data_IF_960399336674
#
_entry.id   IF_960399336674
#
_cell.length_a   1.000
_cell.length_b   1.000
_cell.length_c   1.000
_cell.angle_alpha   90.00
_cell.angle_beta   90.00
_cell.angle_gamma   90.00
#
_symmetry.space_group_name_H-M   'P 1'
#
loop_
_entity.id
_entity.type
_entity.pdbx_description
1 polymer ?
#
# COMPACT_ATOMS: atom_id res chain seq x y z
N UNK A 1 30.75 42.60 -3.96
CA UNK A 1 30.13 42.42 -2.77
C UNK A 1 28.92 41.46 -3.27
N UNK A 2 28.84 40.07 -2.85
CA UNK A 2 27.40 39.44 -3.44
C UNK A 2 26.33 40.06 -3.11
N UNK A 3 25.89 40.38 -2.59
CA UNK A 3 24.69 41.47 -2.48
C UNK A 3 24.71 43.24 -3.11
N UNK A 4 25.63 42.95 -3.95
CA UNK A 4 25.64 44.52 -5.09
C UNK A 4 24.04 44.52 -5.72
N UNK A 5 23.32 45.67 -5.89
CA UNK A 5 22.10 45.56 -6.47
C UNK A 5 22.25 45.14 -8.33
N UNK A 6 22.94 45.57 -8.89
CA UNK A 6 23.53 44.67 -10.25
C UNK A 6 23.21 43.22 -10.35
N UNK A 7 24.08 42.72 -9.33
CA UNK A 7 23.80 40.95 -9.46
C UNK A 7 22.77 40.29 -8.70
N UNK A 8 22.00 41.15 -7.83
CA UNK A 8 20.58 40.86 -7.55
C UNK A 8 19.35 41.14 -8.79
N UNK A 9 19.77 42.09 -9.72
CA UNK A 9 19.10 42.37 -10.49
C UNK A 9 19.39 41.08 -11.91
N UNK A 10 20.68 40.78 -12.17
CA UNK A 10 20.80 40.04 -12.90
C UNK A 10 20.43 38.15 -12.49
N UNK A 11 21.02 37.64 -11.09
CA UNK A 11 19.76 37.01 -10.87
C UNK A 11 18.20 36.88 -10.78
N UNK A 12 17.09 38.13 -10.52
CA UNK A 12 15.78 38.34 -11.41
C UNK A 12 15.85 38.20 -12.60
N UNK A 13 16.76 38.72 -13.01
CA UNK A 13 16.68 38.54 -14.56
C UNK A 13 16.39 37.07 -15.45
N UNK A 14 17.50 36.28 -14.54
CA UNK A 14 17.90 34.86 -14.67
C UNK A 14 16.32 33.87 -14.61
N UNK A 15 15.96 34.10 -12.91
CA UNK A 15 14.62 33.89 -12.40
C UNK A 15 13.22 33.99 -13.28
N UNK A 16 13.18 35.25 -13.72
CA UNK A 16 12.21 35.54 -14.27
C UNK A 16 12.23 34.90 -15.97
N UNK A 17 13.08 34.93 -16.36
CA UNK A 17 13.47 34.09 -17.91
C UNK A 17 12.81 32.43 -17.54
N UNK A 18 13.31 31.38 -16.24
CA UNK A 18 13.18 29.93 -16.21
C UNK A 18 11.26 30.35 -15.62
N UNK A 19 11.28 31.20 -15.11
CA UNK A 19 9.93 31.11 -14.51
C UNK A 19 8.29 31.31 -15.96
N UNK A 20 8.90 32.04 -16.77
CA UNK A 20 8.09 32.58 -18.17
C UNK A 20 7.44 33.26 -17.69
N UNK A 21 7.54 34.33 -16.46
CA UNK A 21 6.77 35.44 -16.27
C UNK A 21 7.72 36.19 -14.95
N UNK A 22 7.87 37.61 -14.95
CA UNK A 22 8.01 38.27 -13.58
C UNK A 22 6.96 37.80 -12.88
N UNK A 23 5.88 38.67 -13.09
CA UNK A 23 4.80 37.89 -11.85
C UNK A 23 5.24 36.46 -11.15
N UNK A 24 5.71 35.62 -11.35
CA UNK A 24 6.60 34.57 -10.52
C UNK A 24 7.67 34.56 -9.51
N UNK A 25 8.22 35.77 -9.67
CA UNK A 25 9.42 36.14 -8.96
C UNK A 25 8.75 36.50 -8.37
N UNK A 26 8.88 36.63 -6.73
CA UNK A 26 8.79 37.52 -6.37
C UNK A 26 9.67 38.27 -5.26
N UNK A 27 9.88 38.57 -3.99
CA UNK A 27 10.82 39.99 -3.05
C UNK A 27 11.88 38.63 -3.18
N UNK A 28 13.25 39.55 -3.16
CA UNK A 28 14.31 39.36 -3.11
C UNK A 28 14.44 38.67 -1.28
N UNK A 29 14.95 37.56 -1.02
CA UNK A 29 14.36 37.03 0.61
C UNK A 29 16.17 37.35 0.95
N UNK A 30 16.87 36.44 0.86
CA UNK A 30 18.25 36.48 0.89
C UNK A 30 19.41 36.05 -0.37
N UNK A 31 21.12 36.16 0.16
CA UNK A 31 21.56 35.76 -0.36
C UNK A 31 22.56 34.74 0.28
N UNK A 32 22.77 33.63 0.08
CA UNK A 32 23.55 32.56 0.49
C UNK A 32 25.10 32.41 -0.10
N UNK A 33 26.22 32.41 0.70
CA UNK A 33 27.70 32.43 0.35
C UNK A 33 27.54 31.08 -0.06
N UNK A 34 27.79 30.46 -1.07
CA UNK A 34 28.45 29.38 -1.10
C UNK A 34 30.10 28.82 -1.24
N UNK A 35 30.38 29.95 -1.71
CA UNK A 35 31.85 30.00 -1.84
C UNK A 35 31.87 31.26 -1.92
N UNK A 36 33.51 32.05 -1.80
CA UNK A 36 34.05 32.82 -2.48
C UNK A 36 33.34 33.95 -3.35
N UNK A 37 33.12 33.30 -4.26
CA UNK A 37 32.89 34.26 -5.63
C UNK A 37 31.46 33.29 -6.20
N UNK A 38 30.99 32.40 -5.53
CA UNK A 38 29.62 31.58 -5.48
C UNK A 38 28.65 31.80 -4.73
N UNK A 39 27.36 32.74 -5.37
CA UNK A 39 26.36 33.22 -3.93
C UNK A 39 25.23 32.91 -4.77
N UNK A 40 24.24 32.42 -3.91
CA UNK A 40 22.65 31.75 -4.01
C UNK A 40 22.08 32.78 -3.81
N UNK A 41 21.08 33.26 -4.82
CA UNK A 41 20.61 34.74 -4.18
C UNK A 41 18.75 34.10 -4.54
N UNK A 42 18.41 33.63 -3.51
CA UNK A 42 16.86 33.22 -3.23
C UNK A 42 15.51 34.83 -3.87
N UNK A 43 14.54 34.66 -4.17
CA UNK A 43 13.59 34.88 -4.44
C UNK A 43 12.67 34.61 -4.02
N UNK A 44 11.07 34.96 -3.29
CA UNK A 44 9.47 34.55 -3.14
C UNK A 44 9.31 34.00 -4.74
N UNK A 45 8.47 32.26 -4.66
CA UNK A 45 8.13 32.07 -5.58
C UNK A 45 6.57 32.34 -5.95
N UNK A 46 5.70 32.54 -7.05
CA UNK A 46 4.71 32.82 -6.78
C UNK A 46 3.55 32.21 -7.92
N UNK A 47 4.94 31.57 -8.66
CA UNK A 47 4.50 29.81 -8.97
C UNK A 47 3.45 29.08 -8.53
N UNK A 48 1.80 28.93 -9.34
CA UNK A 48 1.00 28.16 -8.87
C UNK A 48 1.43 26.72 -8.92
N UNK A 49 1.09 26.29 -7.81
CA UNK A 49 1.30 24.64 -6.86
C UNK A 49 2.66 24.85 -6.25
N UNK A 50 3.57 25.98 -6.07
CA UNK A 50 4.73 25.67 -5.47
C UNK A 50 4.76 27.36 -4.38
N UNK A 51 3.62 27.46 -3.91
CA UNK A 51 4.13 28.09 -2.38
C UNK A 51 4.36 27.67 -1.70
N UNK A 52 5.36 29.07 -1.11
CA UNK A 52 6.19 28.94 0.13
C UNK A 52 7.66 28.15 -0.61
N UNK A 53 7.96 28.22 -2.21
CA UNK A 53 8.93 27.72 -2.93
C UNK A 53 9.58 28.81 -3.14
N UNK A 54 10.77 28.47 -3.40
CA UNK A 54 11.91 29.92 -3.60
C UNK A 54 12.52 29.51 -4.79
N UNK A 55 12.55 30.63 -5.55
CA UNK A 55 13.80 30.68 -6.72
C UNK A 55 14.86 30.85 -6.28
N UNK A 56 16.02 29.66 -6.65
CA UNK A 56 17.39 29.57 -6.06
C UNK A 56 18.05 30.08 -7.02
N UNK A 57 18.82 31.47 -7.60
CA UNK A 57 19.61 31.33 -8.57
C UNK A 57 21.07 31.66 -7.87
N UNK A 58 21.80 30.60 -8.72
CA UNK A 58 23.14 30.75 -8.24
C UNK A 58 24.00 31.55 -9.13
N UNK A 59 25.05 32.61 -8.62
CA UNK A 59 26.17 33.28 -9.64
C UNK A 59 27.06 33.41 -9.41
N UNK A 60 28.21 32.87 -10.45
CA UNK A 60 29.41 32.56 -9.92
C UNK A 60 30.51 34.04 -10.31
N UNK A 61 30.58 34.75 -9.90
CA UNK A 61 31.80 36.00 -9.25
C UNK A 61 32.79 35.13 -10.20
N UNK A 62 33.39 36.13 -11.35
CA UNK A 62 34.21 35.94 -11.99
C UNK A 62 35.80 36.99 -11.49
N UNK A 63 37.11 36.79 -11.33
CA UNK A 63 38.07 37.25 -11.38
C UNK A 63 38.38 38.62 -12.02
N UNK A 64 38.17 38.72 -13.19
CA UNK A 64 38.69 39.59 -14.30
C UNK A 64 37.14 39.39 -15.04
N UNK A 65 36.28 39.62 -14.83
CA UNK A 65 34.95 39.28 -16.02
C UNK A 65 33.38 39.90 -15.11
N UNK A 66 32.44 39.38 -16.11
CA UNK A 66 30.89 40.13 -15.47
C UNK A 66 30.45 38.80 -14.62
N UNK A 67 30.25 39.04 -13.73
CA UNK A 67 28.95 37.60 -13.12
C UNK A 67 28.46 37.11 -14.33
N UNK A 68 28.33 35.53 -13.58
CA UNK A 68 27.56 34.52 -14.68
C UNK A 68 26.63 34.13 -13.84
N UNK A 69 25.49 33.20 -14.28
CA UNK A 69 24.44 32.16 -13.44
C UNK A 69 24.88 30.91 -13.99
N UNK A 70 25.08 30.19 -12.74
CA UNK A 70 25.37 28.71 -12.98
C UNK A 70 24.07 28.05 -13.30
N UNK A 71 23.17 28.15 -12.10
CA UNK A 71 21.68 27.46 -12.47
C UNK A 71 20.93 28.33 -11.98
N UNK A 72 19.63 28.29 -12.16
CA UNK A 72 18.63 28.75 -11.95
C UNK A 72 17.19 27.44 -11.35
N UNK A 73 17.22 27.54 -9.94
CA UNK A 73 15.97 26.20 -9.27
C UNK A 73 15.21 26.41 -8.78
N UNK A 74 14.17 25.67 -8.45
CA UNK A 74 13.37 26.45 -7.22
C UNK A 74 13.25 25.15 -6.48
N UNK A 75 13.67 25.73 -5.26
CA UNK A 75 13.82 24.97 -4.13
C UNK A 75 12.33 25.09 -3.03
N UNK A 76 12.11 23.88 -2.18
CA UNK A 76 11.26 23.96 -1.17
C UNK A 76 11.93 24.94 -0.24
N UNK A 77 10.71 25.99 0.17
CA UNK A 77 11.29 26.88 1.34
C UNK A 77 11.20 26.14 2.72
N UNK A 78 11.12 26.81 4.02
CA UNK A 78 11.04 25.94 5.54
C UNK A 78 10.03 25.44 5.39
N UNK A 79 8.79 26.59 5.12
CA UNK A 79 6.99 26.02 4.83
C UNK A 79 6.54 25.20 3.90
N UNK A 80 7.35 25.15 2.58
CA UNK A 80 7.34 24.59 1.50
C UNK A 80 6.33 23.05 1.97
N UNK A 81 4.82 22.47 0.90
CA UNK A 81 4.79 21.39 0.85
C UNK A 81 5.12 20.66 0.48
N UNK A 82 5.92 19.33 0.99
CA UNK A 82 6.66 18.05 0.32
C UNK A 82 5.92 17.61 -0.16
N UNK A 83 6.84 16.24 -0.95
CA UNK A 83 5.71 15.34 -1.18
C UNK A 83 6.48 14.20 0.01
N UNK A 84 5.02 13.71 0.52
CA UNK A 84 5.47 12.36 1.45
C UNK A 84 6.57 11.71 0.97
N UNK A 85 7.16 10.77 1.95
CA UNK A 85 8.42 9.90 1.91
C UNK A 85 7.92 8.76 1.02
N UNK A 86 8.66 8.56 -0.15
CA UNK A 86 8.60 7.13 -0.94
C UNK A 86 8.49 6.07 -0.64
N UNK A 87 7.31 5.42 -0.45
CA UNK A 87 7.04 3.88 0.13
C UNK A 87 7.60 3.10 -1.40
N UNK A 88 8.31 1.47 -1.03
CA UNK A 88 8.31 1.05 -1.82
C UNK A 88 6.74 -0.11 -2.50
N UNK A 89 6.59 -0.35 -3.55
CA UNK A 89 5.46 -0.87 -3.60
C UNK A 89 4.41 -1.87 -3.32
N UNK A 90 5.83 -2.80 -2.49
CA UNK A 90 5.42 -3.99 -1.49
C UNK A 90 4.77 -3.55 -0.57
N UNK A 91 5.15 -1.87 0.14
CA UNK A 91 4.37 -1.89 1.51
C UNK A 91 3.10 -1.26 1.13
N UNK A 92 2.88 -0.91 -0.48
CA UNK A 92 1.39 0.05 -0.76
C UNK A 92 0.75 -1.04 -1.10
N UNK A 93 0.69 -1.86 -1.83
CA UNK A 93 0.13 -3.03 -1.81
C UNK A 93 -1.36 -3.44 -1.08
N UNK A 94 -2.13 -3.42 -0.88
CA UNK A 94 -3.22 -3.45 -0.42
C UNK A 94 -4.30 -5.00 -1.20
N UNK A 95 -5.24 -5.25 0.44
CA UNK A 95 -6.25 -6.06 -0.32
C UNK A 95 -7.46 -5.60 -1.30
N UNK A 96 -7.60 -6.41 -1.88
CA UNK A 96 -7.90 -6.14 -3.74
C UNK A 96 -7.76 -5.25 -4.55
N UNK A 97 -6.17 -4.96 -4.27
CA UNK A 97 -5.46 -3.96 -5.14
C UNK A 97 -4.88 -5.13 -6.84
N UNK A 98 -5.21 -6.22 -6.32
CA UNK A 98 -4.71 -7.16 -7.56
C UNK A 98 -6.20 -7.72 -8.46
N UNK A 99 -5.30 -7.16 -10.06
CA UNK A 99 -6.66 -7.68 -10.63
C UNK A 99 -6.54 -8.72 -11.78
N UNK A 100 -6.70 -8.61 -12.96
CA UNK A 100 -6.33 -9.89 -13.53
C UNK A 100 -5.18 -9.35 -14.53
N UNK A 101 -4.28 -10.84 -14.22
CA UNK A 101 -2.84 -10.64 -15.11
C UNK A 101 -2.11 -10.10 -14.06
N UNK A 102 -2.18 -8.96 -12.91
CA UNK A 102 -1.14 -9.24 -12.09
C UNK A 102 -0.26 -10.70 -10.74
N UNK A 103 0.84 -10.64 -11.09
CA UNK A 103 1.70 -10.99 -10.35
C UNK A 103 2.24 -10.58 -9.02
N UNK A 104 1.62 -10.94 -8.06
CA UNK A 104 2.23 -10.26 -6.49
C UNK A 104 3.11 -11.21 -6.56
N UNK A 105 4.28 -11.03 -6.17
CA UNK A 105 5.86 -12.02 -6.08
C UNK A 105 5.76 -11.99 -4.54
N UNK A 106 5.51 -13.08 -4.11
CA UNK A 106 5.92 -13.40 -2.34
C UNK A 106 7.10 -13.53 -2.04
N UNK A 107 7.46 -13.25 -0.99
CA UNK A 107 8.59 -12.76 -0.30
C UNK A 107 9.55 -14.12 0.08
N UNK A 108 10.80 -13.90 0.34
CA UNK A 108 11.47 -15.81 0.31
C UNK A 108 11.43 -16.31 1.63
N UNK A 109 11.17 -14.39 2.85
CA UNK A 109 10.74 -15.08 3.93
C UNK A 109 9.37 -14.35 4.74
N UNK A 110 8.67 -14.95 4.35
CA UNK A 110 7.16 -14.75 4.43
C UNK A 110 6.52 -15.42 5.03
N UNK A 111 6.42 -15.35 6.71
CA UNK A 111 6.21 -16.01 8.05
C UNK A 111 4.72 -16.78 7.74
N UNK A 112 4.12 -16.43 7.05
CA UNK A 112 3.08 -17.22 6.38
C UNK A 112 3.28 -18.46 5.78
N UNK A 113 4.50 -18.65 5.43
CA UNK A 113 4.45 -20.40 4.60
C UNK A 113 5.65 -20.60 4.74
N UNK A 114 5.55 -21.69 4.42
CA UNK A 114 6.45 -23.10 4.91
C UNK A 114 6.96 -24.11 3.57
N UNK A 115 8.21 -24.76 3.86
CA UNK A 115 8.33 -25.87 2.51
C UNK A 115 6.90 -26.93 2.45
N UNK A 116 6.45 -27.01 1.49
CA UNK A 116 5.51 -28.38 1.52
C UNK A 116 5.85 -29.55 2.59
N UNK A 117 6.58 -29.85 2.79
CA UNK A 117 7.23 -31.00 3.22
C UNK A 117 7.45 -30.72 4.60
N UNK A 118 7.42 -29.24 4.94
CA UNK A 118 7.76 -29.09 6.82
C UNK A 118 6.35 -28.79 7.08
N UNK A 119 5.38 -29.44 6.09
CA UNK A 119 3.67 -29.35 7.41
C UNK A 119 3.36 -30.59 7.38
N UNK A 120 4.27 -31.54 7.38
CA UNK A 120 3.72 -33.56 7.97
C UNK A 120 4.13 -33.82 9.36
N UNK A 121 3.36 -34.36 9.75
CA UNK A 121 3.37 -35.52 10.92
C UNK A 121 4.92 -36.11 11.10
N UNK A 122 5.53 -36.67 12.18
CA UNK A 122 6.65 -37.20 11.82
C UNK A 122 6.54 -38.67 11.78
N UNK A 123 5.09 -39.22 11.02
CA UNK A 123 4.76 -40.60 10.75
C UNK A 123 5.26 -41.11 9.51
N UNK A 124 5.95 -42.12 9.47
CA UNK A 124 6.40 -43.38 8.40
C UNK A 124 5.50 -43.75 7.52
N UNK A 125 4.24 -43.45 7.77
CA UNK A 125 3.05 -44.43 7.53
C UNK A 125 1.75 -43.41 6.63
N UNK A 126 2.43 -42.55 5.73
CA UNK A 126 1.39 -41.56 5.38
C UNK A 126 1.05 -42.11 4.05
N UNK A 127 -0.28 -42.36 3.89
CA UNK A 127 -1.14 -42.63 2.46
C UNK A 127 -0.91 -41.05 1.60
N UNK A 128 -0.87 -41.62 0.24
CA UNK A 128 -0.75 -41.02 -1.16
C UNK A 128 -1.87 -40.11 -1.09
N UNK A 129 -2.84 -40.09 -0.77
CA UNK A 129 -4.02 -38.95 -0.24
C UNK A 129 -3.10 -38.09 0.50
N UNK A 130 -3.27 -38.32 1.98
CA UNK A 130 -3.04 -37.87 2.52
C UNK A 130 -1.27 -36.74 2.50
N UNK A 131 -0.67 -37.43 1.43
CA UNK A 131 0.39 -36.92 1.19
C UNK A 131 0.13 -35.41 -0.09
N UNK A 132 -0.73 -35.52 -0.64
CA UNK A 132 -1.40 -34.07 -1.32
C UNK A 132 -1.93 -33.29 -0.48
N UNK A 133 -2.94 -33.66 0.76
CA UNK A 133 -3.47 -32.97 1.56
C UNK A 133 -2.41 -31.93 2.29
N UNK A 134 -1.11 -32.84 2.42
CA UNK A 134 -0.12 -32.61 3.37
C UNK A 134 0.71 -31.26 2.46
N UNK A 135 0.00 -31.30 1.38
CA UNK A 135 1.02 -30.43 0.51
C UNK A 135 2.07 -30.84 -0.26
N UNK A 136 2.57 -31.98 -0.58
CA UNK A 136 3.49 -32.91 -1.30
C UNK A 136 3.22 -32.75 -2.45
N UNK A 137 2.58 -31.95 -3.39
CA UNK A 137 2.72 -32.00 -4.43
C UNK A 137 2.92 -29.77 -4.25
N UNK A 138 3.23 -29.30 -3.39
CA UNK A 138 2.94 -27.88 -3.34
C UNK A 138 4.60 -27.54 -3.01
N UNK A 139 5.04 -26.51 -3.59
CA UNK A 139 6.29 -25.66 -3.30
C UNK A 139 6.71 -25.37 -1.78
N UNK A 140 5.39 -24.75 -1.36
CA UNK A 140 5.33 -23.97 -0.12
C UNK A 140 3.90 -24.15 0.06
N UNK A 141 3.36 -24.39 1.59
CA UNK A 141 2.26 -24.49 1.94
C UNK A 141 2.10 -23.54 3.50
N UNK A 142 0.85 -23.06 3.86
CA UNK A 142 0.65 -22.17 4.97
C UNK A 142 1.30 -22.96 5.87
N UNK A 143 2.01 -21.72 6.64
CA UNK A 143 2.27 -22.01 8.10
C UNK A 143 1.51 -22.13 8.94
N UNK A 144 1.79 -22.25 10.68
CA UNK A 144 0.94 -22.19 11.58
C UNK A 144 0.22 -20.51 11.63
N UNK A 145 1.38 -19.75 11.47
CA UNK A 145 1.02 -18.54 11.56
C UNK A 145 -0.09 -17.78 10.65
N UNK A 146 0.13 -18.10 9.45
CA UNK A 146 -0.62 -18.25 8.18
C UNK A 146 -2.07 -18.69 8.42
N UNK A 147 -1.97 -20.09 8.79
CA UNK A 147 -3.04 -20.31 9.31
C UNK A 147 -3.93 -19.44 10.37
N UNK A 148 -3.30 -19.02 11.37
CA UNK A 148 -4.06 -18.45 12.22
C UNK A 148 -4.72 -16.91 11.96
N UNK A 149 -3.58 -16.49 11.19
CA UNK A 149 -4.10 -15.01 10.23
C UNK A 149 -5.16 -15.40 9.64
N UNK A 150 -5.24 -16.20 8.67
CA UNK A 150 -6.48 -16.63 8.20
C UNK A 150 -7.62 -16.81 9.14
N UNK A 151 -7.49 -17.74 9.88
CA UNK A 151 -9.05 -17.53 10.74
C UNK A 151 -9.33 -16.74 11.53
N UNK A 152 -9.06 -16.16 11.85
CA UNK A 152 -8.60 -14.80 12.85
C UNK A 152 -9.91 -13.91 11.40
N UNK A 153 -8.60 -13.66 10.88
CA UNK A 153 -9.72 -12.66 9.77
C UNK A 153 -11.10 -12.70 9.04
N UNK A 154 -10.94 -14.50 8.77
CA UNK A 154 -12.61 -15.41 8.44
C UNK A 154 -13.48 -15.14 9.26
N UNK A 155 -13.12 -15.47 10.94
CA UNK A 155 -14.01 -15.29 11.85
C UNK A 155 -14.77 -14.00 12.19
N UNK A 156 -13.65 -12.98 11.84
CA UNK A 156 -14.05 -11.59 12.30
C UNK A 156 -14.63 -10.64 10.66
N UNK A 157 -14.97 -11.39 9.91
CA UNK A 157 -15.55 -10.67 8.64
C UNK A 157 -16.85 -11.10 8.69
N UNK A 158 -17.79 -10.25 7.79
CA UNK A 158 -19.44 -10.27 7.38
C UNK A 158 -19.78 -11.97 7.75
N UNK A 159 -18.77 -12.44 7.39
CA UNK A 159 -18.71 -14.54 7.37
C UNK A 159 -18.79 -15.17 8.61
N UNK A 160 -18.16 -14.39 9.79
CA UNK A 160 -18.22 -14.48 10.81
C UNK A 160 -18.97 -15.10 11.57
N UNK A 161 -19.59 -15.36 13.08
CA UNK A 161 -20.93 -15.20 13.93
C UNK A 161 -21.23 -14.32 14.19
N UNK A 162 -20.47 -12.72 14.26
CA UNK A 162 -21.17 -11.71 14.78
C UNK A 162 -21.49 -10.81 13.61
N UNK A 163 -21.75 -11.66 12.37
CA UNK A 163 -22.22 -10.76 11.22
C UNK A 163 -23.79 -10.02 11.44
N UNK A 164 -24.36 -9.30 11.22
CA UNK A 164 -25.89 -9.21 11.47
C UNK A 164 -26.41 -10.34 10.79
N UNK A 165 -25.90 -10.30 9.72
CA UNK A 165 -27.36 -11.37 8.48
C UNK A 165 -27.08 -13.02 9.72
N UNK A 166 -25.90 -13.08 10.20
CA UNK A 166 -25.62 -14.49 11.62
C UNK A 166 -26.83 -14.36 13.15
N UNK A 167 -26.48 -12.90 13.11
CA UNK A 167 -26.92 -13.24 13.94
C UNK A 167 -28.80 -12.78 14.19
N UNK A 168 -28.93 -12.35 12.82
CA UNK A 168 -30.47 -12.37 12.49
C UNK A 168 -30.92 -13.49 12.14
N UNK A 169 -30.28 -14.63 12.01
CA UNK A 169 -30.61 -16.06 11.57
C UNK A 169 -31.06 -16.77 11.73
N UNK A 170 -31.77 -17.62 11.48
CA UNK A 170 -32.83 -18.51 12.18
C UNK A 170 -32.00 -20.13 13.10
N UNK A 171 -30.56 -19.98 12.10
CA UNK A 171 -30.14 -21.52 12.45
C UNK A 171 -28.67 -21.00 12.56
N UNK A 172 -27.53 -21.99 12.57
CA UNK A 172 -26.09 -22.15 12.20
C UNK A 172 -25.86 -22.47 11.06
N UNK A 173 -24.87 -22.44 10.22
CA UNK A 173 -24.01 -23.44 9.31
C UNK A 173 -23.74 -24.81 9.72
N UNK A 174 -23.25 -24.91 10.96
CA UNK A 174 -22.98 -26.43 11.93
C UNK A 174 -23.91 -27.68 11.61
N UNK A 175 -25.28 -27.07 11.51
CA UNK A 175 -26.19 -27.87 11.02
C UNK A 175 -27.00 -27.48 9.76
N UNK A 176 -26.49 -26.79 8.71
CA UNK A 176 -27.48 -26.44 7.42
C UNK A 176 -26.24 -27.80 6.66
N UNK A 177 -27.34 -28.47 5.90
CA UNK A 177 -26.84 -29.48 4.96
C UNK A 177 -26.17 -29.05 3.63
N UNK A 178 -25.97 -27.67 3.10
CA UNK A 178 -25.83 -26.88 2.39
C UNK A 178 -23.83 -26.34 2.69
N UNK A 179 -23.50 -26.58 3.76
CA UNK A 179 -22.38 -26.36 4.66
C UNK A 179 -21.79 -27.11 4.19
N UNK A 180 -20.35 -27.09 3.35
CA UNK A 180 -19.67 -27.74 2.85
C UNK A 180 -18.42 -27.52 3.66
N UNK A 181 -17.32 -29.06 4.51
CA UNK A 181 -16.52 -28.39 5.33
C UNK A 181 -14.87 -28.09 4.08
N UNK A 182 -14.15 -27.06 4.69
CA UNK A 182 -13.03 -27.18 4.24
C UNK A 182 -12.29 -27.92 4.88
N UNK A 183 -11.35 -28.81 3.27
CA UNK A 183 -10.14 -29.60 3.94
C UNK A 183 -8.94 -29.40 5.06
N UNK A 184 -8.17 -30.10 5.22
CA UNK A 184 -7.67 -29.92 6.74
C UNK A 184 -7.86 -29.52 7.78
N UNK A 185 -6.47 -28.58 8.37
CA UNK A 185 -6.86 -28.29 9.73
C UNK A 185 -7.56 -27.06 10.45
N UNK A 186 -8.38 -26.72 9.47
CA UNK A 186 -9.61 -25.56 9.15
C UNK A 186 -11.26 -25.73 8.96
N UNK A 187 -10.83 -27.41 8.59
CA UNK A 187 -11.96 -27.63 8.85
C UNK A 187 -13.26 -27.84 9.81
N UNK A 188 -12.52 -27.94 10.95
CA UNK A 188 -13.72 -27.64 12.43
C UNK A 188 -14.05 -26.09 12.35
N UNK A 189 -14.13 -25.14 12.03
CA UNK A 189 -14.42 -24.13 12.06
C UNK A 189 -14.61 -23.37 10.61
N UNK A 190 -14.55 -23.71 9.72
CA UNK A 190 -14.74 -22.96 8.35
C UNK A 190 -15.29 -24.71 7.39
N UNK A 191 -15.85 -23.32 6.41
CA UNK A 191 -16.56 -24.31 5.31
C UNK A 191 -17.01 -23.25 4.04
N UNK A 192 -17.18 -23.72 3.09
CA UNK A 192 -17.89 -22.96 1.94
C UNK A 192 -19.43 -23.47 1.83
N UNK A 193 -20.46 -22.43 1.85
CA UNK A 193 -21.72 -21.92 1.47
C UNK A 193 -22.18 -22.73 -0.12
N UNK A 194 -22.57 -23.86 -0.12
CA UNK A 194 -23.27 -24.36 -1.59
C UNK A 194 -24.61 -23.98 -1.89
N UNK A 195 -25.29 -23.49 -1.41
CA UNK A 195 -27.11 -23.15 -1.73
C UNK A 195 -26.59 -21.39 -2.23
N UNK A 196 -26.90 -21.59 -3.65
CA UNK A 196 -27.48 -20.43 -4.53
C UNK A 196 -27.97 -19.25 -4.49
N UNK A 197 -29.31 -19.55 -3.29
CA UNK A 197 -30.12 -18.57 -2.93
C UNK A 197 -29.15 -17.71 -1.33
N UNK A 198 -27.95 -18.14 -0.80
CA UNK A 198 -27.95 -17.61 0.06
C UNK A 198 -27.05 -16.29 -0.49
N UNK A 199 -26.71 -15.26 0.41
CA UNK A 199 -25.63 -14.44 -0.39
C UNK A 199 -24.76 -14.53 -0.15
N UNK A 200 -24.11 -15.94 0.78
CA UNK A 200 -22.71 -16.11 0.78
C UNK A 200 -22.25 -17.46 0.20
N UNK A 201 -23.09 -17.56 -1.25
CA UNK A 201 -23.03 -18.77 -2.19
C UNK A 201 -21.76 -18.87 -2.63
N UNK A 202 -20.82 -19.72 -3.10
CA UNK A 202 -19.83 -20.05 -2.95
C UNK A 202 -18.20 -19.21 -2.29
N UNK A 203 -18.96 -18.80 -1.36
CA UNK A 203 -17.67 -17.94 0.03
C UNK A 203 -17.49 -18.92 1.30
N UNK A 204 -16.16 -18.72 1.95
CA UNK A 204 -16.10 -19.33 3.38
C UNK A 204 -16.79 -18.46 4.08
N UNK A 205 -17.49 -19.61 5.07
CA UNK A 205 -18.41 -19.08 6.30
C UNK A 205 -17.48 -19.83 7.29
N UNK A 206 -17.64 -19.36 8.10
CA UNK A 206 -17.42 -19.67 10.13
C UNK A 206 -18.67 -20.93 9.84
N UNK A 207 -18.02 -21.90 10.88
CA UNK A 207 -18.98 -22.97 11.66
C UNK A 207 -20.50 -22.84 11.97
N UNK A 208 -20.31 -21.32 13.18
CA UNK A 208 -20.90 -20.85 13.53
C UNK A 208 -21.73 -19.29 12.43
N UNK A 209 -21.14 -19.45 11.33
CA UNK A 209 -22.10 -18.45 10.73
C UNK A 209 -23.70 -18.79 11.02
N UNK A 210 -24.60 -17.88 10.20
CA UNK A 210 -26.01 -18.08 9.56
C UNK A 210 -26.40 -17.35 8.46
N UNK A 211 -27.12 -17.74 8.27
CA UNK A 211 -27.99 -16.97 6.71
C UNK A 211 -29.62 -17.29 6.92
N UNK A 212 -30.41 -16.27 6.14
CA UNK A 212 -32.17 -16.48 6.02
C UNK A 212 -32.18 -18.24 5.41
N UNK A 213 -31.35 -18.51 4.80
CA UNK A 213 -31.21 -19.79 3.54
C UNK A 213 -30.94 -20.66 3.90
N UNK A 214 -31.38 -21.76 5.42
CA UNK A 214 -30.31 -22.71 5.90
C UNK A 214 -31.83 -23.48 5.25
N UNK A 215 -31.14 -24.91 5.11
CA UNK A 215 -31.73 -26.25 4.64
C UNK A 215 -32.97 -26.40 5.39
N UNK A 216 -33.26 -25.80 6.82
CA UNK A 216 -34.06 -26.34 7.55
C UNK A 216 -35.11 -25.35 7.56
N UNK A 217 -35.34 -24.21 6.67
CA UNK A 217 -36.24 -22.96 6.34
C UNK A 217 -37.34 -23.82 5.93
N UNK A 218 -38.52 -24.57 5.79
CA UNK A 218 -39.15 -24.69 5.20
C UNK A 218 -40.31 -24.05 4.93
N UNK A 219 -40.79 -24.18 4.01
CA UNK A 219 -42.43 -23.23 3.56
C UNK A 219 -43.20 -24.24 3.66
N UNK A 220 -44.05 -23.98 4.79
CA UNK A 220 -44.98 -25.01 5.00
C UNK A 220 -46.21 -24.76 4.17
N UNK A 221 -46.80 -25.11 3.70
CA UNK A 221 -48.36 -25.13 3.00
C UNK A 221 -49.47 -25.45 4.45
#
# INVERSE_FOLDING_TARGET
MSNSPAVIELARAAANLEADGAEFVGAHLSVEDDDERLHTHLFESSLPGYGQWRWAVTVAQLEDGEPTICDVVLIPGPDALLAPEWIPWEKRVLPGDLGVGDVLPTRADDPRLVPGYAGLPADDELDLVALWEFGLGRARVLSAEGRDAVARRWYESDRGPRAPISEAAPARCASCAFFLPIAGSLRSAFGVCGNEYAPDDARVVSVDHGCGAHSQALVLD
#
